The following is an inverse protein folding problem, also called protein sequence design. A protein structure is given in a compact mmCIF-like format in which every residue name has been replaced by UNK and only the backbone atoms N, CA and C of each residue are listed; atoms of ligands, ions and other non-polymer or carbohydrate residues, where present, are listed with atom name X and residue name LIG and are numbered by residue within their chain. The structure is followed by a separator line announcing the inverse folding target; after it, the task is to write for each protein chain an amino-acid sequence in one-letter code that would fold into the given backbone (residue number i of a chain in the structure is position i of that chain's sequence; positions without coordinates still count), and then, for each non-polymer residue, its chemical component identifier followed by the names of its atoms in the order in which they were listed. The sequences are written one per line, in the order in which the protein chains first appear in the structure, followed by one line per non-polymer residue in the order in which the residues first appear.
data_IF_694303110402
#
_entry.id   IF_694303110402
#
_cell.length_a   1.000
_cell.length_b   1.000
_cell.length_c   1.000
_cell.angle_alpha   90.00
_cell.angle_beta   90.00
_cell.angle_gamma   90.00
#
_symmetry.space_group_name_H-M   'P 1'
#
loop_
_entity.id
_entity.type
_entity.pdbx_description
1 polymer ?
#
# COMPACT_ATOMS: atom_id res chain seq x y z
N UNK A 1 -18.29 24.65 -22.89
CA UNK A 1 -17.15 22.61 -23.35
C UNK A 1 -17.46 22.33 -21.80
N UNK A 2 -18.07 21.23 -21.50
CA UNK A 2 -18.18 20.34 -20.75
C UNK A 2 -17.38 20.38 -19.22
N UNK A 3 -17.42 20.65 -18.13
CA UNK A 3 -16.14 20.17 -17.42
C UNK A 3 -15.42 18.77 -17.29
N UNK A 4 -16.30 18.04 -17.91
CA UNK A 4 -15.41 16.48 -17.82
C UNK A 4 -14.19 16.21 -18.43
N UNK A 5 -13.80 17.78 -19.43
CA UNK A 5 -12.38 17.33 -20.50
C UNK A 5 -11.49 17.45 -19.64
N UNK A 6 -11.47 18.30 -18.47
CA UNK A 6 -10.35 18.48 -17.76
C UNK A 6 -10.11 17.74 -16.23
N UNK A 7 -9.54 16.80 -16.19
CA UNK A 7 -9.54 15.91 -14.88
C UNK A 7 -7.78 15.17 -14.96
N UNK A 8 -7.72 15.33 -13.58
CA UNK A 8 -6.43 15.19 -12.96
C UNK A 8 -6.44 14.03 -12.45
N UNK A 9 -5.88 12.89 -12.40
CA UNK A 9 -6.19 11.90 -11.30
C UNK A 9 -4.80 11.48 -10.55
N UNK A 10 -4.81 11.44 -9.47
CA UNK A 10 -3.73 10.87 -8.79
C UNK A 10 -4.07 9.19 -8.29
N UNK A 11 -3.61 8.15 -8.09
CA UNK A 11 -3.58 6.86 -8.01
C UNK A 11 -2.26 6.43 -7.38
N UNK A 12 -2.54 5.06 -6.88
CA UNK A 12 -1.40 4.61 -6.05
C UNK A 12 -0.69 3.82 -6.93
N UNK A 13 0.71 3.88 -7.32
CA UNK A 13 1.20 2.87 -7.94
C UNK A 13 1.94 1.61 -7.85
N UNK A 14 2.12 1.10 -6.35
CA UNK A 14 2.61 -0.29 -5.85
C UNK A 14 2.11 -1.64 -6.22
N UNK A 15 0.22 -0.98 -6.64
CA UNK A 15 -0.29 -2.15 -6.41
C UNK A 15 -1.50 -2.44 -7.55
N UNK A 16 -2.12 -3.63 -7.48
CA UNK A 16 -3.15 -3.76 -8.35
C UNK A 16 -4.50 -2.40 -8.13
N UNK A 17 -4.97 -2.60 -6.89
CA UNK A 17 -6.13 -1.59 -6.62
C UNK A 17 -6.00 -0.25 -7.17
N UNK A 18 -4.82 0.40 -7.17
CA UNK A 18 -3.99 1.77 -7.05
C UNK A 18 -4.31 1.94 -8.68
N UNK A 19 -3.59 0.94 -9.55
CA UNK A 19 -3.19 1.19 -10.88
C UNK A 19 -4.95 0.78 -11.27
N UNK A 20 -6.03 -0.07 -10.96
CA UNK A 20 -7.08 -0.46 -11.78
C UNK A 20 -8.04 0.44 -11.11
N UNK A 21 -7.80 1.67 -9.98
CA UNK A 21 -8.75 2.50 -9.47
C UNK A 21 -8.33 3.93 -10.96
N UNK A 22 -7.26 3.93 -11.35
CA UNK A 22 -6.47 4.61 -12.21
C UNK A 22 -7.24 4.28 -13.92
N UNK A 23 -7.48 2.79 -14.11
CA UNK A 23 -8.02 2.46 -15.30
C UNK A 23 -9.39 2.60 -15.50
N UNK A 24 -10.05 2.62 -13.83
CA UNK A 24 -11.59 2.92 -14.02
C UNK A 24 -12.15 4.69 -14.42
N UNK A 25 -11.08 5.50 -13.60
CA UNK A 25 -11.05 6.25 -14.05
C UNK A 25 -10.89 7.19 -15.25
N UNK A 26 -10.01 6.42 -16.04
CA UNK A 26 -9.54 6.55 -17.17
C UNK A 26 -10.52 6.13 -18.47
N UNK A 27 -11.20 4.97 -18.33
CA UNK A 27 -12.16 4.67 -19.02
C UNK A 27 -13.85 5.78 -19.04
N UNK A 28 -13.71 6.52 -17.64
CA UNK A 28 -14.63 7.39 -17.35
C UNK A 28 -14.45 9.02 -18.11
N UNK A 29 -12.91 8.89 -17.52
CA UNK A 29 -12.24 10.62 -18.48
C UNK A 29 -11.19 9.85 -19.33
N UNK A 30 -11.73 9.73 -20.54
CA UNK A 30 -10.72 9.00 -21.42
C UNK A 30 -9.33 10.37 -21.92
N UNK A 31 -9.61 11.37 -21.89
CA UNK A 31 -8.34 12.79 -22.04
C UNK A 31 -8.14 13.00 -20.49
N UNK A 32 -8.35 12.36 -19.35
CA UNK A 32 -7.75 13.04 -17.85
C UNK A 32 -5.94 12.28 -18.02
N UNK A 33 -5.74 13.52 -17.68
CA UNK A 33 -4.10 13.28 -16.82
C UNK A 33 -3.82 12.40 -15.71
N UNK A 34 -3.22 11.24 -15.84
CA UNK A 34 -3.06 10.12 -14.80
C UNK A 34 -2.21 9.83 -14.00
N UNK A 35 -1.80 10.63 -12.79
CA UNK A 35 0.15 10.31 -12.33
C UNK A 35 -0.13 9.25 -11.11
N UNK A 36 0.39 8.42 -11.26
CA UNK A 36 0.80 7.74 -10.20
C UNK A 36 1.93 8.04 -9.47
N UNK A 37 1.49 7.96 -8.22
CA UNK A 37 1.95 8.82 -7.44
C UNK A 37 1.80 7.20 -5.90
N UNK A 38 2.70 7.57 -4.71
CA UNK A 38 3.22 6.66 -3.61
C UNK A 38 2.80 7.84 -2.34
N UNK A 39 2.65 7.29 -0.73
CA UNK A 39 2.30 7.87 -0.23
C UNK A 39 3.59 8.55 0.33
N UNK A 40 3.67 9.09 1.60
CA UNK A 40 4.76 9.95 2.27
C UNK A 40 5.06 11.50 1.69
N UNK A 41 5.41 11.99 2.38
CA UNK A 41 5.31 13.43 2.48
C UNK A 41 6.04 14.60 0.66
N UNK A 42 7.05 13.88 0.30
CA UNK A 42 7.96 14.33 -0.60
C UNK A 42 7.15 13.88 -1.81
N UNK A 43 6.29 12.38 -1.18
CA UNK A 43 5.01 12.34 -2.89
C UNK A 43 3.91 13.26 -2.89
N UNK A 44 3.71 13.54 -1.66
CA UNK A 44 2.53 14.95 -1.55
C UNK A 44 3.22 15.97 -1.77
N UNK A 45 4.00 16.43 -1.53
CA UNK A 45 4.66 17.63 -2.54
C UNK A 45 4.98 17.70 -3.66
N UNK A 46 5.08 16.60 -4.60
CA UNK A 46 5.04 16.25 -6.19
C UNK A 46 3.50 16.34 -6.46
N UNK A 47 2.56 15.85 -5.69
CA UNK A 47 0.60 15.90 -6.00
C UNK A 47 0.63 17.30 -5.47
N UNK A 48 0.85 18.26 -4.59
CA UNK A 48 0.86 19.48 -4.58
C UNK A 48 1.46 20.66 -5.51
N UNK A 49 2.46 19.89 -6.27
CA UNK A 49 3.01 21.16 -7.11
C UNK A 49 2.25 20.66 -8.40
N UNK A 50 1.96 19.43 -8.68
CA UNK A 50 1.18 19.47 -9.70
C UNK A 50 -0.44 19.60 -9.72
N UNK A 51 -1.09 20.03 -8.64
CA UNK A 51 -2.26 20.25 -8.59
C UNK A 51 -2.32 21.80 -9.01
N UNK A 52 -1.28 22.48 -8.05
CA UNK A 52 -1.38 23.79 -8.63
C UNK A 52 -0.55 24.66 -10.27
N UNK A 53 -0.05 23.67 -10.74
CA UNK A 53 0.29 23.42 -11.84
C UNK A 53 -1.13 23.37 -13.01
N UNK A 54 -1.84 21.99 -12.53
CA UNK A 54 -3.03 22.23 -13.32
C UNK A 54 -3.56 22.90 -12.85
N UNK A 55 -4.14 23.98 -11.95
CA UNK A 55 -4.99 24.66 -11.37
C UNK A 55 -4.63 26.06 -12.04
N UNK A 56 -3.45 26.20 -12.58
CA UNK A 56 -2.71 27.23 -13.10
C UNK A 56 -3.31 27.19 -14.75
N UNK A 57 -3.11 26.35 -15.20
CA UNK A 57 -3.39 26.05 -17.00
C UNK A 57 -4.66 25.62 -17.49
N UNK A 58 -6.14 26.01 -16.56
CA UNK A 58 -7.15 25.71 -16.81
C UNK A 58 -8.02 26.55 -15.64
N UNK A 59 -9.45 27.01 -15.84
CA UNK A 59 -10.19 27.77 -15.57
C UNK A 59 -11.54 27.07 -14.38
N UNK A 60 -11.18 25.46 -15.13
CA UNK A 60 -11.94 24.81 -14.37
C UNK A 60 -11.82 23.46 -14.38
N UNK A 61 -12.02 22.56 -13.41
CA UNK A 61 -11.85 21.15 -13.84
C UNK A 61 -11.84 19.95 -12.45
N UNK A 62 -12.11 19.00 -12.44
CA UNK A 62 -11.87 17.99 -11.39
C UNK A 62 -10.72 16.93 -10.96
N UNK A 63 -9.93 17.07 -9.83
CA UNK A 63 -9.14 16.75 -9.41
C UNK A 63 -9.37 15.05 -8.45
N UNK A 64 -9.27 14.33 -8.72
CA UNK A 64 -9.66 12.97 -8.42
C UNK A 64 -8.11 12.39 -7.62
N UNK A 65 -8.40 11.88 -6.67
CA UNK A 65 -7.23 11.11 -5.44
C UNK A 65 -7.71 9.99 -5.50
N UNK A 66 -6.64 9.03 -5.57
CA UNK A 66 -7.92 7.36 -5.57
C UNK A 66 -6.73 6.24 -5.49
N UNK A 67 -6.87 5.67 -3.67
CA UNK A 67 -6.32 4.27 -3.53
C UNK A 67 -4.81 5.26 -2.47
N UNK A 68 -5.22 6.42 -2.06
CA UNK A 68 -3.98 6.70 -1.67
C UNK A 68 -4.51 7.26 0.12
N UNK A 69 -3.95 6.68 1.22
CA UNK A 69 -4.02 7.17 2.28
C UNK A 69 -3.42 8.24 2.89
N UNK A 70 -4.17 9.15 4.14
CA UNK A 70 -3.50 9.96 4.24
C UNK A 70 -3.22 10.10 5.78
N UNK A 71 -2.06 10.58 6.05
CA UNK A 71 -1.68 10.83 7.85
C UNK A 71 -0.81 12.27 8.15
N UNK A 72 -0.58 12.01 9.59
CA UNK A 72 -0.16 13.80 10.00
C UNK A 72 1.00 14.02 9.63
N UNK A 73 2.04 13.18 8.89
CA UNK A 73 3.22 13.88 8.28
C UNK A 73 2.78 13.96 7.22
N UNK A 74 1.88 13.94 6.01
CA UNK A 74 1.86 14.03 5.16
C UNK A 74 0.29 14.95 4.21
N UNK A 75 -0.54 14.82 5.12
CA UNK A 75 -1.41 15.89 4.65
C UNK A 75 -0.87 17.20 4.18
N UNK A 76 -0.08 18.05 4.81
CA UNK A 76 -0.61 19.63 4.85
C UNK A 76 -0.17 19.92 3.37
N UNK A 77 0.80 19.65 2.26
CA UNK A 77 1.35 19.81 1.03
C UNK A 77 0.24 19.35 0.43
N UNK A 78 -1.03 18.36 0.43
CA UNK A 78 -1.45 18.01 -0.15
C UNK A 78 -3.19 18.94 -0.04
N UNK A 79 -3.24 18.57 0.99
CA UNK A 79 -4.60 20.17 1.50
C UNK A 79 -4.45 21.40 1.29
N UNK A 80 -3.31 22.41 1.25
CA UNK A 80 -3.32 23.37 0.83
C UNK A 80 -3.16 23.68 -0.85
N UNK A 81 -2.89 22.75 -1.54
CA UNK A 81 -3.22 22.65 -2.80
C UNK A 81 -4.74 22.44 -3.29
N UNK A 82 -5.33 21.60 -2.33
CA UNK A 82 -7.16 21.41 -2.53
C UNK A 82 -7.51 22.39 -2.54
N UNK A 83 -7.21 23.54 -1.06
CA UNK A 83 -7.67 24.21 -0.74
C UNK A 83 -8.08 25.23 -1.79
N UNK A 84 -6.79 25.83 -2.39
CA UNK A 84 -6.32 26.41 -3.22
C UNK A 84 -7.32 26.23 -4.71
N UNK A 85 -7.18 24.82 -5.09
CA UNK A 85 -8.42 24.41 -6.52
C UNK A 85 -9.62 24.45 -6.21
N UNK A 86 -10.31 24.35 -4.71
CA UNK A 86 -11.39 24.80 -4.67
C UNK A 86 -11.96 26.04 -4.81
N UNK A 87 -10.85 27.27 -3.86
CA UNK A 87 -11.07 28.90 -4.16
C UNK A 87 -11.06 28.92 -5.53
N UNK A 88 -10.75 28.26 -6.47
CA UNK A 88 -10.91 28.67 -7.93
C UNK A 88 -11.72 27.84 -8.71
N UNK A 89 -12.62 26.82 -8.02
CA UNK A 89 -13.64 26.68 -8.43
C UNK A 89 -13.68 25.13 -9.03
N UNK A 90 -12.67 24.28 -8.89
CA UNK A 90 -12.20 23.05 -8.98
C UNK A 90 -13.26 21.87 -7.91
N UNK A 91 -13.68 20.99 -8.67
CA UNK A 91 -14.16 19.84 -8.12
C UNK A 91 -13.26 18.99 -7.72
N UNK A 92 -13.01 18.74 -6.20
CA UNK A 92 -12.37 18.11 -5.78
C UNK A 92 -12.98 16.39 -5.01
N UNK A 93 -12.26 15.33 -5.14
CA UNK A 93 -12.90 14.43 -5.04
C UNK A 93 -11.78 13.01 -4.66
N UNK A 94 -12.00 12.51 -3.19
CA UNK A 94 -10.80 11.40 -2.66
C UNK A 94 -11.68 9.97 -2.22
N UNK A 95 -10.98 8.96 -3.08
CA UNK A 95 -11.69 8.15 -2.73
C UNK A 95 -10.78 6.96 -2.29
N UNK A 96 -10.58 6.28 -1.27
CA UNK A 96 -9.97 5.68 -0.65
C UNK A 96 -10.58 4.50 0.25
N UNK A 97 -9.85 3.38 0.83
CA UNK A 97 -10.20 2.76 1.57
C UNK A 97 -9.72 2.34 2.85
N UNK A 98 -8.36 2.85 3.12
CA UNK A 98 -7.83 3.01 4.42
C UNK A 98 -8.12 3.92 5.27
N UNK A 99 -8.15 3.20 6.27
CA UNK A 99 -7.57 3.62 7.77
C UNK A 99 -7.41 5.76 8.03
N UNK A 100 -8.21 6.35 7.99
CA UNK A 100 -7.83 7.61 8.42
C UNK A 100 -7.48 8.26 10.10
N UNK A 101 -6.66 8.95 10.02
CA UNK A 101 -6.95 9.61 11.35
C UNK A 101 -8.13 10.08 11.37
N UNK A 102 -8.87 10.46 12.47
CA UNK A 102 -10.10 11.09 12.37
C UNK A 102 -10.19 11.86 12.34
N UNK A 103 -9.42 13.09 12.97
CA UNK A 103 -9.79 14.78 12.47
C UNK A 103 -9.12 14.86 10.86
N UNK A 104 -8.72 13.71 9.89
CA UNK A 104 -8.22 14.41 8.53
C UNK A 104 -9.58 14.15 7.70
N UNK A 105 -10.36 13.32 7.97
CA UNK A 105 -11.84 13.34 7.28
C UNK A 105 -12.31 14.88 7.57
N UNK A 106 -12.58 15.20 9.05
CA UNK A 106 -13.42 16.54 8.88
C UNK A 106 -12.52 17.56 8.58
N UNK A 107 -11.21 17.61 8.61
CA UNK A 107 -10.35 18.84 7.44
C UNK A 107 -10.69 18.81 6.13
N UNK A 108 -11.04 17.43 5.47
CA UNK A 108 -10.79 17.54 3.93
C UNK A 108 -11.92 17.58 3.37
N UNK A 109 -13.35 17.01 4.31
CA UNK A 109 -14.60 17.28 3.86
C UNK A 109 -14.93 18.56 3.27
N UNK A 110 -14.88 19.64 3.79
CA UNK A 110 -15.25 20.86 3.33
C UNK A 110 -14.39 21.54 2.01
N UNK A 111 -13.54 20.86 1.67
CA UNK A 111 -12.83 21.23 0.54
C UNK A 111 -12.92 19.88 -0.83
N UNK A 112 -13.25 19.06 -0.29
CA UNK A 112 -13.07 17.35 -0.97
C UNK A 112 -14.43 16.66 -0.83
N UNK A 113 -15.20 16.20 -2.18
CA UNK A 113 -16.20 15.00 -1.75
C UNK A 113 -15.11 13.87 -1.12
N UNK A 114 -15.73 12.92 -0.43
CA UNK A 114 -15.09 11.88 0.46
C UNK A 114 -15.72 10.80 -0.04
N UNK A 115 -15.16 10.06 -0.27
CA UNK A 115 -15.59 8.40 -0.79
C UNK A 115 -14.87 7.48 0.35
N UNK A 116 -15.10 7.25 1.52
CA UNK A 116 -13.86 6.70 2.03
C UNK A 116 -14.82 5.54 3.06
N UNK A 117 -14.01 4.30 2.60
CA UNK A 117 -14.82 3.00 2.53
C UNK A 117 -13.28 2.33 3.64
N UNK A 118 -13.43 2.50 4.91
CA UNK A 118 -12.64 1.72 5.88
C UNK A 118 -13.10 0.81 6.99
N UNK A 119 -12.70 -0.38 7.46
CA UNK A 119 -13.39 -0.81 8.46
C UNK A 119 -13.68 -0.63 9.05
N UNK A 120 -12.95 0.35 10.37
CA UNK A 120 -13.26 1.28 11.32
C UNK A 120 -14.36 1.90 11.38
N UNK A 121 -14.82 2.35 9.89
CA UNK A 121 -16.46 3.08 9.46
C UNK A 121 -17.67 1.97 9.30
N UNK A 122 -17.67 1.02 9.31
CA UNK A 122 -18.81 0.36 8.64
C UNK A 122 -18.80 -0.90 8.92
N UNK A 123 -18.03 -1.33 10.52
CA UNK A 123 -18.46 -2.27 11.20
C UNK A 123 -17.97 -3.61 10.90
N UNK A 124 -17.41 -4.64 11.74
CA UNK A 124 -16.69 -6.26 11.27
C UNK A 124 -18.07 -7.12 10.54
N UNK A 125 -18.90 -6.72 10.29
CA UNK A 125 -19.92 -7.51 9.73
C UNK A 125 -20.01 -6.98 8.11
N UNK A 126 -19.77 -5.70 7.84
CA UNK A 126 -19.93 -5.44 6.04
C UNK A 126 -18.85 -6.14 5.59
N UNK A 127 -19.40 -6.13 4.05
CA UNK A 127 -18.14 -6.61 3.19
C UNK A 127 -16.92 -5.64 2.77
N UNK A 128 -16.07 -6.09 3.67
CA UNK A 128 -14.95 -4.66 2.74
C UNK A 128 -14.89 -4.50 1.38
N UNK A 129 -13.70 -3.20 1.25
CA UNK A 129 -14.32 -2.63 -0.47
C UNK A 129 -12.77 -2.43 -0.17
N UNK A 130 -12.16 -2.18 -2.10
CA UNK A 130 -11.15 -1.72 -2.41
C UNK A 130 -11.56 0.23 -3.13
N UNK A 131 -10.20 0.49 -3.48
CA UNK A 131 -10.54 1.76 -4.14
C UNK A 131 -11.07 1.19 -5.49
N UNK A 132 -10.83 0.56 -6.05
CA UNK A 132 -11.32 0.10 -7.55
C UNK A 132 -12.76 0.39 -7.42
N UNK A 133 -13.04 -0.55 -6.02
CA UNK A 133 -14.65 -1.19 -6.46
C UNK A 133 -15.77 0.29 -6.27
N UNK A 134 -14.67 1.17 -4.96
CA UNK A 134 -15.40 2.61 -4.76
C UNK A 134 -15.62 3.25 -6.03
N UNK A 135 -13.88 3.75 -6.74
CA UNK A 135 -14.38 3.84 -8.10
C UNK A 135 -15.57 3.34 -8.81
N UNK A 136 -15.29 2.57 -9.25
CA UNK A 136 -16.63 1.74 -10.10
C UNK A 136 -17.91 2.24 -9.43
N UNK A 137 -18.47 1.79 -8.19
CA UNK A 137 -19.57 2.74 -7.85
C UNK A 137 -19.85 4.01 -8.02
N UNK A 138 -19.02 4.77 -7.99
CA UNK A 138 -18.87 6.09 -8.33
C UNK A 138 -19.11 6.74 -9.34
N UNK A 139 -18.40 5.94 -10.29
CA UNK A 139 -17.83 6.62 -12.03
C UNK A 139 -18.68 5.65 -12.63
N UNK A 140 -18.82 4.42 -12.94
CA UNK A 140 -18.96 3.33 -14.01
C UNK A 140 -19.70 2.35 -13.17
N UNK A 141 -21.09 2.71 -12.79
CA UNK A 141 -21.88 1.68 -11.73
C UNK A 141 -22.28 0.71 -12.78
N UNK A 142 -22.64 0.88 -13.86
CA UNK A 142 -23.10 -0.14 -15.04
C UNK A 142 -21.89 -0.85 -15.70
N UNK A 143 -20.70 -0.58 -15.81
CA UNK A 143 -19.65 -1.03 -16.62
C UNK A 143 -19.35 -2.41 -16.08
N UNK A 144 -19.63 -3.44 -16.65
CA UNK A 144 -19.13 -4.98 -16.66
C UNK A 144 -17.60 -4.93 -15.97
N UNK A 145 -17.10 -4.30 -17.32
CA UNK A 145 -15.58 -4.24 -17.38
C UNK A 145 -14.77 -3.55 -15.98
N UNK A 146 -15.85 -2.28 -15.60
CA UNK A 146 -15.03 -1.83 -14.30
C UNK A 146 -15.40 -2.80 -13.05
N UNK A 147 -16.46 -2.99 -13.52
CA UNK A 147 -16.64 -4.51 -12.23
C UNK A 147 -15.81 -5.36 -11.81
N UNK A 148 -15.14 -6.16 -13.40
CA UNK A 148 -13.96 -6.79 -13.49
C UNK A 148 -12.59 -6.54 -13.04
N UNK A 149 -12.09 -5.00 -13.26
CA UNK A 149 -11.02 -4.94 -12.53
C UNK A 149 -11.38 -4.46 -10.93
N UNK A 150 -12.66 -4.27 -10.44
CA UNK A 150 -12.87 -4.10 -9.34
C UNK A 150 -12.91 -5.25 -8.44
N UNK A 151 -13.23 -6.92 -8.95
CA UNK A 151 -13.26 -8.11 -8.30
C UNK A 151 -11.87 -8.48 -8.50
N UNK A 152 -10.58 -8.10 -9.66
CA UNK A 152 -9.56 -8.03 -9.22
C UNK A 152 -8.66 -7.80 -8.63
N UNK A 153 -8.93 -6.20 -8.50
CA UNK A 153 -8.01 -5.42 -7.11
C UNK A 153 -8.78 -5.77 -6.02
N UNK A 154 -9.81 -6.22 -5.40
CA UNK A 154 -10.29 -6.40 -3.97
C UNK A 154 -9.76 -8.23 -3.79
N UNK A 155 -9.68 -8.95 -4.84
CA UNK A 155 -9.11 -10.46 -4.77
C UNK A 155 -7.24 -9.78 -3.93
N UNK A 156 -6.61 -8.80 -4.59
CA UNK A 156 -5.72 -8.62 -4.13
C UNK A 156 -4.94 -7.58 -2.90
N UNK A 157 -6.03 -7.23 -3.01
CA UNK A 157 -6.01 -6.71 -1.46
C UNK A 157 -6.37 -7.45 -0.58
N UNK A 158 -7.42 -7.90 -0.69
CA UNK A 158 -7.65 -9.54 0.12
C UNK A 158 -7.84 -10.62 0.22
N UNK A 159 -6.92 -11.34 -0.17
CA UNK A 159 -6.38 -12.40 -0.73
C UNK A 159 -7.12 -13.48 0.08
N UNK A 160 -7.37 -13.77 1.21
CA UNK A 160 -8.61 -14.70 1.75
C UNK A 160 -9.86 -15.11 1.27
N UNK A 161 -10.13 -13.98 0.42
CA UNK A 161 -11.37 -13.92 -0.31
C UNK A 161 -11.37 -14.55 -1.80
N UNK A 162 -9.73 -15.18 -2.28
CA UNK A 162 -9.34 -15.88 -3.40
C UNK A 162 -9.54 -16.92 -3.63
N UNK A 163 -10.44 -17.49 -4.56
CA UNK A 163 -10.80 -19.04 -4.83
C UNK A 163 -10.39 -19.48 -5.94
N UNK A 164 -9.57 -18.32 -7.11
CA UNK A 164 -9.52 -18.97 -8.17
C UNK A 164 -7.56 -17.71 -8.47
N UNK A 165 -6.81 -18.87 -9.02
CA UNK A 165 -5.43 -17.96 -9.25
C UNK A 165 -5.89 -16.66 -10.27
N UNK A 166 -5.23 -15.20 -9.53
CA UNK A 166 -5.28 -14.27 -10.02
C UNK A 166 -3.73 -14.40 -11.07
N UNK A 167 -3.85 -13.79 -12.17
CA UNK A 167 -2.91 -13.15 -13.19
C UNK A 167 -1.56 -12.67 -11.68
N UNK A 168 0.00 -12.79 -12.51
CA UNK A 168 0.78 -12.36 -11.40
C UNK A 168 1.13 -11.05 -11.21
N UNK A 169 -0.03 -10.08 -11.51
CA UNK A 169 0.22 -8.56 -11.54
C UNK A 169 0.94 -7.83 -10.53
N UNK A 170 0.80 -8.25 -8.87
CA UNK A 170 1.44 -7.99 -7.86
C UNK A 170 3.12 -8.02 -7.94
N UNK A 171 3.66 -9.55 -8.30
CA UNK A 171 4.73 -9.76 -9.41
C UNK A 171 5.42 -8.67 -9.71
N UNK A 172 4.71 -8.52 -10.88
CA UNK A 172 4.90 -7.62 -12.12
C UNK A 172 5.01 -6.56 -11.66
N UNK A 173 3.91 -5.39 -11.17
CA UNK A 173 4.44 -4.56 -10.33
C UNK A 173 4.94 -4.17 -9.73
N UNK A 174 5.60 -5.54 -8.68
CA UNK A 174 7.21 -4.82 -7.89
C UNK A 174 8.14 -4.91 -8.87
N UNK A 175 8.23 -5.39 -9.78
CA UNK A 175 9.62 -5.89 -10.44
C UNK A 175 9.73 -4.65 -11.51
N UNK A 176 8.49 -4.25 -12.30
CA UNK A 176 8.68 -2.79 -12.71
C UNK A 176 9.29 -1.32 -12.00
N UNK A 177 8.41 -1.47 -10.65
CA UNK A 177 9.06 -0.17 -9.23
C UNK A 177 10.41 -0.66 -8.87
N UNK A 178 10.89 -1.55 -9.01
CA UNK A 178 12.37 -2.04 -8.40
C UNK A 178 13.16 -2.08 -9.42
N UNK A 179 13.17 -1.77 -10.48
CA UNK A 179 13.74 -1.23 -11.56
C UNK A 179 13.33 -0.24 -12.34
N UNK A 180 13.85 0.93 -12.16
CA UNK A 180 13.90 2.44 -12.26
C UNK A 180 13.56 2.31 -13.83
N UNK A 181 14.40 1.24 -14.59
CA UNK A 181 14.14 2.01 -16.15
C UNK A 181 12.88 1.73 -16.56
N UNK A 182 12.48 0.47 -16.21
CA UNK A 182 11.04 -0.13 -16.33
C UNK A 182 9.86 0.36 -15.83
N UNK A 183 9.71 1.45 -15.10
CA UNK A 183 8.72 1.84 -13.96
C UNK A 183 7.85 2.29 -15.13
N UNK A 184 8.28 3.19 -16.43
CA UNK A 184 7.22 3.30 -17.49
C UNK A 184 6.20 2.18 -17.91
N UNK A 185 6.69 1.19 -17.81
CA UNK A 185 5.92 -0.17 -17.99
C UNK A 185 4.14 -0.28 -17.06
N UNK A 186 4.16 0.55 -16.13
CA UNK A 186 2.98 0.91 -15.11
C UNK A 186 2.08 1.61 -16.06
N UNK A 187 2.41 2.90 -16.62
CA UNK A 187 2.11 3.61 -17.50
C UNK A 187 1.38 2.34 -18.77
N UNK A 188 2.32 2.21 -19.88
CA UNK A 188 2.02 1.52 -21.19
C UNK A 188 1.86 0.03 -21.12
N UNK A 189 2.17 -0.49 -20.20
CA UNK A 189 1.69 -2.06 -20.26
C UNK A 189 0.60 -1.90 -18.92
N UNK A 190 0.60 -2.06 -17.90
CA UNK A 190 -0.44 -2.45 -17.08
C UNK A 190 -1.83 -1.44 -17.52
N UNK A 191 -1.17 -0.33 -17.02
CA UNK A 191 -2.56 0.90 -16.38
C UNK A 191 -2.95 0.96 -18.46
N UNK A 192 -1.76 1.23 -19.54
CA UNK A 192 -2.31 0.98 -20.72
C UNK A 192 -2.95 -0.05 -21.30
N UNK A 193 -2.85 -1.13 -20.96
CA UNK A 193 -3.52 -2.58 -21.03
C UNK A 193 -5.34 -2.61 -20.42
N UNK A 194 -4.76 -2.21 -19.37
CA UNK A 194 -6.60 -2.49 -18.43
C UNK A 194 -7.24 -1.21 -19.11
N UNK A 195 -6.89 0.02 -19.65
CA UNK A 195 -7.89 0.50 -20.31
C UNK A 195 -8.00 0.51 -21.52
N UNK A 196 -7.74 -0.64 -22.79
CA UNK A 196 -7.91 -1.04 -23.65
C UNK A 196 -8.74 -2.55 -23.60
N UNK A 197 -8.86 -2.86 -22.29
CA UNK A 197 -9.86 -4.32 -21.76
C UNK A 197 -8.98 -5.40 -21.70
N UNK A 198 -7.56 -4.98 -21.36
CA UNK A 198 -6.66 -6.60 -21.63
C UNK A 198 -5.86 -6.75 -20.06
N UNK A 199 -6.39 -7.31 -19.80
CA UNK A 199 -5.93 -7.58 -18.37
C UNK A 199 -4.34 -8.19 -18.66
N UNK A 200 -4.42 -9.18 -19.33
CA UNK A 200 -2.57 -10.05 -19.27
C UNK A 200 -2.45 -10.07 -21.02
N UNK A 201 -1.44 -9.57 -21.12
CA UNK A 201 -0.99 -9.82 -22.93
C UNK A 201 0.27 -10.90 -22.92
N UNK A 202 1.00 -10.45 -24.00
CA UNK A 202 2.29 -11.38 -24.55
C UNK A 202 3.51 -10.68 -23.60
N UNK A 203 3.73 -9.20 -23.58
CA UNK A 203 4.43 -8.14 -23.30
C UNK A 203 4.47 -9.04 -21.63
N UNK A 204 3.69 -8.44 -21.19
CA UNK A 204 3.48 -8.94 -19.13
C UNK A 204 3.72 -10.57 -19.10
N UNK A 205 3.54 -11.63 -19.95
CA UNK A 205 3.89 -12.68 -19.97
C UNK A 205 5.07 -12.93 -20.35
N UNK A 206 5.97 -12.12 -21.14
CA UNK A 206 7.67 -12.36 -21.26
C UNK A 206 8.14 -11.33 -20.16
N UNK A 207 8.01 -11.02 -19.81
CA UNK A 207 8.37 -9.92 -18.52
C UNK A 207 8.37 -10.70 -17.68
N UNK A 208 7.37 -11.24 -17.62
CA UNK A 208 7.38 -12.42 -15.90
C UNK A 208 7.85 -13.00 -15.97
N UNK A 209 8.13 -13.54 -17.29
CA UNK A 209 8.86 -15.23 -17.50
C UNK A 209 10.22 -14.52 -16.51
N UNK A 210 10.84 -13.58 -16.80
CA UNK A 210 12.25 -13.11 -17.21
C UNK A 210 12.16 -12.62 -15.38
N UNK A 211 10.88 -11.64 -15.11
CA UNK A 211 11.00 -11.14 -13.45
C UNK A 211 11.09 -12.37 -12.71
N UNK A 212 10.27 -13.53 -13.11
CA UNK A 212 9.80 -14.96 -11.87
C UNK A 212 11.18 -15.77 -11.30
N UNK A 213 12.41 -15.79 -12.46
CA UNK A 213 13.51 -16.01 -11.96
C UNK A 213 14.54 -15.53 -11.17
N UNK A 214 14.67 -13.98 -11.29
CA UNK A 214 14.94 -13.31 -10.57
C UNK A 214 14.64 -12.59 -9.03
N UNK A 215 13.08 -12.63 -8.97
CA UNK A 215 12.57 -12.85 -7.98
C UNK A 215 12.58 -14.09 -6.92
N UNK A 216 12.46 -15.26 -7.28
CA UNK A 216 12.76 -16.26 -6.70
C UNK A 216 14.07 -16.47 -6.53
N UNK A 217 15.28 -16.18 -7.22
CA UNK A 217 16.47 -16.64 -6.65
C UNK A 217 16.78 -15.15 -5.60
N UNK A 218 15.61 -13.95 -5.41
CA UNK A 218 15.80 -13.52 -4.78
C UNK A 218 15.24 -13.76 -3.43
N UNK A 219 14.06 -14.27 -3.32
CA UNK A 219 13.16 -14.82 -1.95
C UNK A 219 13.96 -15.74 -1.29
N UNK A 220 14.89 -16.68 -2.25
CA UNK A 220 15.63 -17.93 -1.28
C UNK A 220 16.86 -17.53 -0.80
N UNK A 221 17.50 -16.72 -1.43
CA UNK A 221 18.31 -15.72 -0.50
C UNK A 221 18.15 -14.71 0.51
N UNK A 222 16.97 -14.34 0.52
CA UNK A 222 15.98 -13.12 1.36
C UNK A 222 15.91 -14.17 2.41
N UNK A 223 15.47 -15.63 2.50
CA UNK A 223 14.92 -16.22 3.43
C UNK A 223 16.58 -16.71 4.32
N UNK A 224 17.19 -17.33 2.85
CA UNK A 224 18.45 -18.20 3.52
C UNK A 224 19.38 -17.25 4.53
N UNK A 225 19.17 -16.04 3.64
CA UNK A 225 20.05 -14.67 5.03
C UNK A 225 18.79 -13.89 6.21
N UNK A 226 17.76 -14.56 6.59
CA UNK A 226 16.92 -14.15 7.61
C UNK A 226 17.58 -14.44 8.75
N UNK A 227 17.78 -13.35 9.66
CA UNK A 227 17.96 -13.37 11.13
C UNK A 227 16.83 -13.65 11.62
N UNK A 228 16.66 -14.87 12.22
CA UNK A 228 16.05 -15.24 13.47
C UNK A 228 15.86 -14.53 14.86
N UNK A 229 15.38 -14.38 15.68
CA UNK A 229 15.41 -13.77 16.90
C UNK A 229 14.02 -14.17 18.04
N UNK A 230 14.60 -14.42 19.11
CA UNK A 230 13.19 -14.82 20.01
C UNK A 230 13.61 -13.70 21.23
N UNK A 231 12.30 -13.22 21.30
CA UNK A 231 11.68 -12.26 22.31
C UNK A 231 10.51 -13.29 23.40
N UNK A 232 10.74 -13.34 24.74
CA UNK A 232 10.27 -13.60 25.23
C UNK A 232 8.61 -12.57 25.49
N UNK A 233 7.42 -13.17 25.55
CA UNK A 233 6.17 -12.54 25.62
C UNK A 233 5.43 -12.68 26.46
N UNK A 234 4.85 -12.11 27.37
CA UNK A 234 3.79 -12.40 28.60
C UNK A 234 2.48 -12.17 28.69
N UNK A 235 1.67 -12.64 28.16
CA UNK A 235 -0.03 -12.70 28.24
C UNK A 235 -0.26 -11.76 29.41
N UNK A 236 -1.35 -10.10 29.10
CA UNK A 236 -1.22 -9.27 30.35
C UNK A 236 -2.72 -10.66 31.51
N UNK A 237 -3.17 -11.41 31.04
CA UNK A 237 -4.62 -12.42 31.09
C UNK A 237 -4.15 -13.54 31.98
N UNK A 238 -3.20 -14.01 31.73
CA UNK A 238 -2.75 -15.45 32.56
C UNK A 238 -1.83 -15.13 34.03
N UNK A 239 -3.12 -15.77 35.29
CA UNK A 239 -2.66 -15.93 36.30
C UNK A 239 -1.68 -17.03 37.02
N UNK A 240 -1.12 -17.76 35.79
CA UNK A 240 0.29 -18.67 35.94
C UNK A 240 1.26 -18.04 34.53
N UNK A 241 1.64 -17.55 34.79
CA UNK A 241 2.72 -16.64 33.76
C UNK A 241 3.55 -18.00 33.28
N UNK A 242 3.64 -18.87 32.15
CA UNK A 242 4.27 -19.54 31.24
C UNK A 242 5.07 -18.40 30.39
N UNK A 243 5.52 -18.04 30.16
CA UNK A 243 6.76 -17.20 29.14
C UNK A 243 6.18 -17.68 27.81
N UNK A 244 5.96 -17.07 26.98
CA UNK A 244 5.69 -17.84 25.31
C UNK A 244 6.71 -16.94 24.79
N UNK A 245 7.64 -18.10 23.88
CA UNK A 245 8.83 -17.30 23.09
C UNK A 245 7.86 -16.54 21.27
N UNK A 246 7.79 -15.94 20.84
CA UNK A 246 8.02 -15.38 19.85
C UNK A 246 8.94 -15.56 19.06
N UNK A 247 8.81 -16.37 17.89
CA UNK A 247 9.89 -15.84 17.10
C UNK A 247 9.61 -14.65 15.91
N UNK A 248 10.87 -14.06 15.64
CA UNK A 248 10.77 -12.79 14.72
C UNK A 248 11.74 -13.29 13.60
N UNK A 249 11.14 -13.13 11.74
CA UNK A 249 12.45 -12.90 11.20
C UNK A 249 12.43 -11.81 10.64
N UNK A 250 14.11 -11.62 10.52
CA UNK A 250 14.30 -10.16 9.50
C UNK A 250 14.92 -10.69 8.70
N UNK A 251 14.59 -9.70 7.51
CA UNK A 251 15.22 -10.32 6.12
C UNK A 251 15.45 -8.88 5.25
N UNK A 252 16.26 -8.99 4.84
CA UNK A 252 16.65 -7.71 3.24
C UNK A 252 16.19 -8.73 2.62
N UNK A 253 15.27 -7.28 1.30
CA UNK A 253 14.48 -7.76 0.09
C UNK A 253 15.68 -6.75 -0.91
N UNK A 254 15.22 -7.54 -2.01
CA UNK A 254 15.59 -6.25 -2.90
C UNK A 254 14.61 -5.60 -3.38
N UNK A 255 14.26 -4.41 -4.09
CA UNK A 255 13.42 -3.54 -4.26
C UNK A 255 12.89 -4.21 -5.55
N UNK A 256 12.34 -4.79 -6.11
CA UNK A 256 11.93 -5.54 -6.88
C UNK A 256 11.04 -7.00 -6.57
N UNK A 257 11.23 -7.08 -5.27
CA UNK A 257 10.30 -7.87 -4.86
C UNK A 257 9.32 -7.72 -3.87
N UNK A 258 7.84 -8.63 -3.99
CA UNK A 258 6.89 -8.10 -3.02
C UNK A 258 7.48 -8.32 -2.13
N UNK A 259 6.94 -7.21 -0.99
CA UNK A 259 7.44 -7.67 0.08
C UNK A 259 6.55 -8.52 0.85
N UNK A 260 5.29 -8.55 0.35
CA UNK A 260 3.82 -9.30 0.92
C UNK A 260 4.22 -10.82 0.61
N UNK A 261 4.88 -11.21 -0.36
CA UNK A 261 5.12 -12.51 -1.22
C UNK A 261 6.14 -12.73 -0.05
N UNK A 262 7.31 -11.97 -0.31
CA UNK A 262 8.35 -12.68 0.70
C UNK A 262 8.46 -12.94 2.03
N UNK A 263 7.30 -11.72 2.56
CA UNK A 263 7.05 -12.18 4.33
C UNK A 263 6.24 -13.19 4.28
N UNK A 264 5.20 -13.61 3.70
CA UNK A 264 4.14 -14.76 3.61
C UNK A 264 5.48 -16.00 3.54
N UNK A 265 5.76 -16.26 2.41
CA UNK A 265 6.91 -16.91 2.50
C UNK A 265 8.04 -17.71 3.40
N UNK A 266 8.52 -16.51 3.96
CA UNK A 266 8.90 -16.60 5.20
C UNK A 266 8.64 -17.38 6.78
N UNK A 267 7.10 -17.22 6.27
CA UNK A 267 6.39 -17.31 7.87
C UNK A 267 6.26 -18.67 7.51
N UNK A 268 5.56 -19.19 6.52
CA UNK A 268 5.22 -20.52 5.71
C UNK A 268 6.65 -21.77 6.20
N UNK A 269 7.97 -20.94 6.10
CA UNK A 269 8.91 -22.12 5.95
C UNK A 269 9.74 -22.25 7.06
N UNK A 270 9.63 -21.26 8.06
CA UNK A 270 10.58 -21.16 9.41
C UNK A 270 9.64 -21.13 10.87
N UNK A 271 8.07 -21.50 10.49
CA UNK A 271 7.27 -21.31 12.29
C UNK A 271 7.50 -19.73 12.61
N UNK A 272 7.24 -19.14 12.00
CA UNK A 272 7.84 -17.43 12.35
C UNK A 272 6.48 -17.13 12.80
N UNK A 273 6.38 -16.08 13.69
CA UNK A 273 5.27 -15.77 14.72
C UNK A 273 4.96 -13.85 13.60
N UNK A 274 6.07 -13.35 13.44
CA UNK A 274 6.44 -11.91 12.91
C UNK A 274 7.47 -11.70 11.98
N UNK A 275 7.10 -11.66 10.62
CA UNK A 275 8.30 -11.68 9.82
C UNK A 275 8.45 -10.50 9.20
N UNK A 276 9.66 -9.84 9.41
CA UNK A 276 9.82 -7.93 9.30
C UNK A 276 11.16 -8.27 7.92
N UNK A 277 10.45 -7.26 6.78
CA UNK A 277 11.21 -6.79 5.40
C UNK A 277 11.92 -5.96 5.07
N UNK A 278 13.06 -5.25 5.07
CA UNK A 278 13.39 -4.25 4.79
C UNK A 278 14.41 -4.09 3.35
N UNK A 279 14.21 -2.61 2.76
CA UNK A 279 15.10 -2.51 1.66
C UNK A 279 16.41 -1.74 2.03
N UNK A 280 16.87 -1.67 1.08
CA UNK A 280 17.90 -0.95 0.56
C UNK A 280 18.02 0.77 0.96
N UNK A 281 16.80 0.99 0.57
CA UNK A 281 16.28 2.68 0.65
C UNK A 281 15.68 2.71 1.95
N UNK A 282 15.58 1.56 2.52
CA UNK A 282 15.02 2.16 4.14
C UNK A 282 13.53 1.83 4.12
N UNK A 283 13.05 1.07 3.35
CA UNK A 283 11.03 0.94 3.52
C UNK A 283 11.46 -0.16 4.55
N UNK A 284 10.27 -0.44 4.84
CA UNK A 284 9.82 -1.51 6.14
C UNK A 284 8.28 -2.20 5.92
N UNK A 285 8.31 -3.23 5.46
CA UNK A 285 7.35 -4.16 6.06
C UNK A 285 6.85 -5.49 7.13
N UNK A 286 5.87 -5.26 7.54
CA UNK A 286 5.92 -6.20 8.96
C UNK A 286 4.83 -7.45 8.20
N UNK A 287 4.63 -8.67 8.83
CA UNK A 287 3.53 -9.38 8.61
C UNK A 287 3.38 -10.54 9.62
N UNK A 288 2.27 -10.41 10.52
CA UNK A 288 1.88 -11.50 11.87
C UNK A 288 1.66 -13.26 10.96
N UNK A 289 2.41 -13.91 11.44
CA UNK A 289 1.54 -14.98 10.97
C UNK A 289 0.26 -15.45 11.33
N UNK A 290 -0.55 -16.23 10.99
CA UNK A 290 -2.21 -16.56 11.83
C UNK A 290 -2.23 -17.45 12.98
N UNK A 291 -1.09 -17.97 13.00
CA UNK A 291 -1.17 -18.72 14.62
C UNK A 291 -0.92 -17.21 15.72
N UNK A 292 -0.24 -16.07 15.49
CA UNK A 292 -1.20 -14.85 16.34
C UNK A 292 -1.79 -14.34 16.62
N UNK A 293 -2.82 -14.93 15.66
CA UNK A 293 -4.04 -13.98 15.69
C UNK A 293 -5.81 -14.99 16.55
N UNK A 294 -4.78 -15.93 16.80
CA UNK A 294 -6.61 -16.89 17.50
C UNK A 294 -5.93 -17.59 18.89
N UNK A 295 -4.54 -17.09 19.06
CA UNK A 295 -3.61 -17.67 20.22
C UNK A 295 -3.30 -16.62 21.30
N UNK A 296 -2.66 -17.59 22.40
CA UNK A 296 -2.48 -16.29 23.78
C UNK A 296 -1.67 -14.94 23.00
N UNK A 297 -0.86 -15.22 21.66
CA UNK A 297 0.62 -14.33 21.28
C UNK A 297 -0.69 -13.55 20.41
N UNK A 298 -1.25 -11.93 21.14
CA UNK A 298 -1.75 -11.24 19.82
C UNK A 298 -0.32 -9.93 19.38
N UNK A 299 0.05 -9.84 18.42
CA UNK A 299 0.90 -9.42 17.57
C UNK A 299 0.13 -8.35 17.01
N UNK A 300 0.21 -7.03 17.19
CA UNK A 300 -0.14 -6.00 16.62
C UNK A 300 1.18 -5.00 15.45
N UNK A 301 0.97 -5.52 13.79
CA UNK A 301 1.79 -4.75 13.59
C UNK A 301 1.99 -3.54 13.05
N UNK A 302 0.27 -2.89 13.46
CA UNK A 302 0.27 -1.25 12.68
C UNK A 302 0.85 -0.39 14.31
N UNK A 303 1.04 -0.95 15.62
CA UNK A 303 1.25 -0.66 16.69
C UNK A 303 3.09 -0.18 16.58
N UNK A 304 3.31 -1.60 15.84
CA UNK A 304 4.57 -2.10 15.82
C UNK A 304 5.62 -1.19 14.68
N UNK A 305 4.72 -0.97 13.94
CA UNK A 305 4.80 -0.02 12.65
C UNK A 305 5.16 1.40 13.13
N UNK A 306 4.07 1.74 14.07
CA UNK A 306 4.37 3.68 14.66
C UNK A 306 5.45 3.83 15.05
N UNK A 307 6.27 3.24 15.85
CA UNK A 307 7.60 3.32 15.98
C UNK A 307 8.37 3.99 14.95
N UNK A 308 8.36 3.12 13.63
CA UNK A 308 9.40 3.68 12.80
C UNK A 308 8.66 5.40 11.89
N UNK A 309 9.82 5.55 11.32
CA UNK A 309 9.23 6.83 10.66
C UNK A 309 7.91 6.75 9.39
N UNK A 310 6.99 7.16 9.39
CA UNK A 310 6.32 7.42 8.42
C UNK A 310 5.31 5.68 8.05
N UNK A 311 4.96 5.54 9.68
CA UNK A 311 4.87 4.07 9.96
C UNK A 311 3.75 3.36 10.30
N UNK A 312 2.40 2.67 9.79
CA UNK A 312 1.02 2.14 9.88
C UNK A 312 0.88 1.34 9.10
N UNK A 313 -0.55 0.75 9.13
CA UNK A 313 -1.30 -0.61 8.76
C UNK A 313 -2.03 -0.90 9.38
N UNK A 314 -2.22 -2.17 8.75
CA UNK A 314 -3.27 -3.09 9.48
C UNK A 314 -2.71 -4.20 10.57
N UNK A 315 -3.19 -4.17 11.95
CA UNK A 315 -2.83 -5.31 12.82
C UNK A 315 -2.25 -6.82 12.21
N UNK A 316 -2.44 -6.75 11.14
CA UNK A 316 -2.24 -8.53 10.50
C UNK A 316 -0.75 -7.87 9.54
N UNK A 317 -0.72 -7.14 9.03
CA UNK A 317 0.23 -6.54 7.98
C UNK A 317 0.43 -4.85 8.03
N UNK A 318 1.87 -4.47 7.91
CA UNK A 318 2.24 -2.96 8.58
C UNK A 318 3.41 -2.40 7.86
N UNK A 319 3.52 -1.03 7.68
CA UNK A 319 4.93 -0.62 6.89
C UNK A 319 5.42 0.49 7.61
N UNK A 320 6.47 0.87 7.14
CA UNK A 320 7.05 2.52 7.11
C UNK A 320 8.53 2.32 6.76
N UNK A 321 9.50 3.38 7.36
CA UNK A 321 10.60 3.54 6.97
C UNK A 321 11.47 3.65 8.29
N UNK A 322 12.42 3.10 8.23
CA UNK A 322 13.68 2.95 8.94
C UNK A 322 14.75 4.34 9.29
N UNK A 323 14.33 5.07 10.17
CA UNK A 323 15.06 6.01 10.45
C UNK A 323 17.08 6.07 10.05
N UNK A 324 17.43 5.12 10.20
CA UNK A 324 18.93 4.56 10.07
C UNK A 324 19.26 4.79 8.38
N UNK A 325 20.09 5.38 7.93
CA UNK A 325 20.26 5.39 6.62
C UNK A 325 21.62 4.47 6.36
N UNK A 326 21.07 3.51 5.35
CA UNK A 326 21.39 2.21 5.15
C UNK A 326 22.62 1.75 4.20
N UNK A 327 22.73 3.67 2.96
CA UNK A 327 23.95 3.33 2.85
C UNK A 327 25.15 4.01 3.40
N UNK A 328 24.81 4.86 4.68
CA UNK A 328 26.00 5.30 5.16
C UNK A 328 26.43 4.26 6.30
N UNK A 329 25.61 3.44 6.69
CA UNK A 329 25.96 3.13 8.64
C UNK A 329 25.45 1.51 8.04
N UNK A 330 25.28 0.80 7.01
CA UNK A 330 25.05 -0.55 6.74
C UNK A 330 23.61 -1.26 6.86
N UNK A 331 23.70 -2.42 6.82
CA UNK A 331 22.47 -3.82 7.32
C UNK A 331 22.94 -3.62 9.07
N UNK A 332 24.23 -3.88 9.66
CA UNK A 332 23.72 -3.66 10.95
C UNK A 332 22.87 -2.73 11.72
N UNK A 333 23.26 -1.49 10.90
CA UNK A 333 22.52 -0.11 11.88
C UNK A 333 20.94 -0.54 11.74
N UNK A 334 20.38 -1.17 10.43
CA UNK A 334 18.51 -1.44 10.04
C UNK A 334 18.46 -2.62 11.33
N UNK A 335 19.21 -3.69 11.52
CA UNK A 335 18.97 -4.91 12.53
C UNK A 335 19.18 -4.56 13.93
N UNK A 336 19.93 -3.60 14.68
CA UNK A 336 20.14 -2.93 15.45
C UNK A 336 18.70 -1.97 15.58
N UNK A 337 18.54 -0.88 14.86
CA UNK A 337 16.69 -0.17 15.24
C UNK A 337 15.46 -1.42 15.28
N UNK A 338 15.29 -2.15 14.48
CA UNK A 338 14.42 -3.30 14.14
C UNK A 338 14.85 -4.01 15.26
N UNK A 339 15.31 -5.04 16.05
CA UNK A 339 15.38 -5.87 17.13
C UNK A 339 15.22 -4.34 18.25
N UNK A 340 15.74 -3.60 18.39
CA UNK A 340 15.13 -2.00 19.52
C UNK A 340 13.66 -2.01 19.75
N UNK A 341 13.37 -1.91 18.82
CA UNK A 341 11.86 -1.56 18.14
C UNK A 341 11.00 -3.01 18.61
N UNK A 342 11.28 -3.97 18.10
CA UNK A 342 10.89 -5.41 18.96
C UNK A 342 10.88 -5.34 20.32
N UNK A 343 12.16 -4.83 20.74
CA UNK A 343 12.11 -5.40 22.32
C UNK A 343 11.44 -4.51 23.02
N UNK A 344 11.29 -2.87 22.77
CA UNK A 344 10.69 -2.18 23.24
C UNK A 344 8.70 -2.91 22.74
N UNK A 345 8.62 -2.65 22.04
CA UNK A 345 6.92 -3.65 21.72
C UNK A 345 6.51 -4.79 22.78
N UNK A 346 7.40 -6.09 23.01
CA UNK A 346 7.36 -6.70 23.84
C UNK A 346 7.68 -6.35 25.27
N UNK A 347 8.18 -5.47 25.93
CA UNK A 347 8.48 -4.47 26.98
C UNK A 347 7.17 -3.96 27.28
N UNK A 348 6.63 -3.51 26.40
CA UNK A 348 5.45 -2.27 27.05
C UNK A 348 4.07 -3.62 27.45
N UNK A 349 4.10 -4.63 26.60
CA UNK A 349 2.68 -5.47 26.29
C UNK A 349 2.84 -6.62 27.65
N UNK A 350 4.17 -6.39 28.71
CA UNK A 350 4.20 -6.91 29.41
C UNK A 350 3.96 -6.10 30.98
N UNK A 351 3.58 -4.63 30.54
CA UNK A 351 2.76 -3.87 31.88
C UNK A 351 1.46 -3.52 31.63
#
# INVERSE_FOLDING_TARGET
MNNDDNVLVFSHEQDVDGLFSAAVLKLVYPHSEVILTNYGFENMLAVKDKILSFTQSSNSGTIIISDIGINHESYLPVFEALSISKQKGFSNIWIDHHVWPGEMEEIFSPICEMVLYSESRIGSNEPKKCATELCNERFAPTSIYAKTLGSIAHRTDFPDSARFPLPPLTGLISYYLGKKELNHKLYSVILGSACRGILWNTEMQDDMIEASRLIDESIARSINFAVIREFDFKPSTSVEKEVSKVRVAISKADSFVSRSILLGKIIDSNEIDLAIAYTQEGKLSLRRSHRTTEGEIQIDCSIIASAFREGGGHPGAAGGFLRSNIEQNGDSSALEEIEMTIKNYFEKTRA
#
